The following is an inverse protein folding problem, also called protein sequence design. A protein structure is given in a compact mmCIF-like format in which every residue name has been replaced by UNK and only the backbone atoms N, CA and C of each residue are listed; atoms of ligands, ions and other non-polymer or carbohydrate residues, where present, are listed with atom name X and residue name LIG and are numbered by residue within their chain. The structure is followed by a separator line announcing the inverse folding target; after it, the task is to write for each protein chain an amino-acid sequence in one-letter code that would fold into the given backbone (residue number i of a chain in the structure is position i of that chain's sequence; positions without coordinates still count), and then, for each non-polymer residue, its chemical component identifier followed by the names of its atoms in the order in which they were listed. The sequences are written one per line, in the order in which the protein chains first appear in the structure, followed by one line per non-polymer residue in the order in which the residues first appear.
data_IF_015703167921
#
_entry.id   IF_015703167921
#
_cell.length_a   1.000
_cell.length_b   1.000
_cell.length_c   1.000
_cell.angle_alpha   90.00
_cell.angle_beta   90.00
_cell.angle_gamma   90.00
#
_symmetry.space_group_name_H-M   'P 1'
#
loop_
_entity.id
_entity.type
_entity.pdbx_description
1 polymer ?
2 non-polymer ?
3 water ?
#
# COMPACT_ATOMS: atom_id res chain seq x y z
N UNK A 7 47.46 -8.63 -4.63
CA UNK A 7 46.70 -9.05 -5.80
C UNK A 7 45.58 -10.03 -5.42
N UNK A 8 44.34 -9.73 -5.84
CA UNK A 8 43.16 -10.52 -5.45
C UNK A 8 43.11 -11.92 -6.06
N UNK A 9 42.69 -12.91 -5.28
CA UNK A 9 42.56 -14.27 -5.79
C UNK A 9 41.10 -14.73 -5.70
N UNK A 10 40.51 -15.11 -6.83
CA UNK A 10 39.10 -15.49 -6.83
C UNK A 10 38.87 -16.90 -6.29
N UNK A 11 37.80 -17.06 -5.51
CA UNK A 11 37.43 -18.35 -4.93
C UNK A 11 35.94 -18.40 -4.62
N UNK A 12 35.23 -19.35 -5.24
CA UNK A 12 33.80 -19.50 -4.97
C UNK A 12 33.55 -19.88 -3.51
N UNK A 13 34.45 -20.72 -2.97
CA UNK A 13 34.32 -21.18 -1.60
C UNK A 13 34.34 -19.99 -0.64
N UNK A 14 35.27 -19.06 -0.88
CA UNK A 14 35.38 -17.88 -0.04
C UNK A 14 34.16 -16.97 -0.19
N UNK A 15 33.70 -16.78 -1.43
CA UNK A 15 32.49 -15.99 -1.67
C UNK A 15 31.31 -16.50 -0.85
N UNK A 16 31.09 -17.82 -0.88
CA UNK A 16 29.97 -18.43 -0.18
C UNK A 16 30.10 -18.23 1.33
N UNK A 17 31.33 -18.40 1.83
CA UNK A 17 31.61 -18.19 3.23
C UNK A 17 31.36 -16.74 3.65
N UNK A 18 31.80 -15.80 2.82
CA UNK A 18 31.53 -14.39 3.11
C UNK A 18 30.03 -14.10 3.08
N UNK A 19 29.34 -14.63 2.06
CA UNK A 19 27.91 -14.37 1.91
C UNK A 19 27.17 -14.81 3.17
N UNK A 20 27.48 -16.03 3.63
CA UNK A 20 26.82 -16.59 4.81
C UNK A 20 27.22 -15.85 6.08
N UNK A 21 28.46 -15.39 6.15
CA UNK A 21 28.90 -14.64 7.32
C UNK A 21 28.12 -13.34 7.46
N UNK A 22 27.71 -12.80 6.31
CA UNK A 22 27.03 -11.50 6.28
C UNK A 22 25.53 -11.62 6.43
N UNK A 23 25.01 -12.83 6.30
CA UNK A 23 23.56 -13.02 6.30
C UNK A 23 22.90 -12.52 7.60
N UNK A 24 21.85 -11.73 7.47
CA UNK A 24 21.01 -11.39 8.62
C UNK A 24 19.77 -12.28 8.62
N UNK A 25 19.36 -12.73 9.79
CA UNK A 25 18.33 -13.74 9.86
C UNK A 25 16.91 -13.20 9.69
N UNK A 26 16.73 -11.92 9.99
CA UNK A 26 15.39 -11.32 10.01
C UNK A 26 15.36 -9.89 9.48
N UNK A 27 14.51 -9.62 8.48
CA UNK A 27 14.34 -8.25 7.98
C UNK A 27 13.70 -7.34 9.03
N UNK A 28 13.78 -6.03 8.82
CA UNK A 28 13.03 -5.08 9.65
C UNK A 28 11.53 -5.30 9.50
N UNK A 29 10.74 -4.85 10.48
CA UNK A 29 9.28 -4.97 10.35
C UNK A 29 8.77 -4.29 9.08
N UNK A 30 9.44 -3.21 8.65
CA UNK A 30 9.04 -2.50 7.43
C UNK A 30 9.24 -3.39 6.20
N UNK A 31 10.40 -4.00 6.11
CA UNK A 31 10.75 -4.85 4.97
C UNK A 31 9.90 -6.11 4.99
N UNK A 32 9.65 -6.62 6.19
CA UNK A 32 8.82 -7.81 6.35
C UNK A 32 7.38 -7.53 5.88
N UNK A 33 6.89 -6.34 6.16
CA UNK A 33 5.57 -5.96 5.69
C UNK A 33 5.53 -5.93 4.16
N UNK A 34 6.48 -5.24 3.53
CA UNK A 34 6.58 -5.26 2.07
C UNK A 34 6.66 -6.70 1.54
N UNK A 35 7.55 -7.51 2.11
CA UNK A 35 7.72 -8.89 1.65
C UNK A 35 6.40 -9.66 1.71
N UNK A 36 5.56 -9.34 2.69
CA UNK A 36 4.31 -10.09 2.90
C UNK A 36 3.20 -9.75 1.91
N UNK A 37 3.28 -8.61 1.22
CA UNK A 37 2.22 -8.26 0.27
C UNK A 37 2.68 -8.09 -1.19
N UNK A 38 3.97 -8.19 -1.44
CA UNK A 38 4.49 -7.87 -2.77
C UNK A 38 3.99 -8.83 -3.84
N UNK A 39 3.90 -10.12 -3.49
CA UNK A 39 3.42 -11.12 -4.43
C UNK A 39 1.98 -10.85 -4.88
N UNK A 40 1.09 -10.61 -3.92
CA UNK A 40 -0.30 -10.32 -4.22
C UNK A 40 -0.43 -8.98 -4.94
N UNK A 41 0.42 -8.03 -4.60
CA UNK A 41 0.36 -6.74 -5.26
C UNK A 41 0.76 -6.85 -6.73
N UNK A 42 1.77 -7.66 -7.02
CA UNK A 42 2.19 -7.86 -8.42
C UNK A 42 1.06 -8.52 -9.23
N UNK A 43 0.42 -9.53 -8.65
CA UNK A 43 -0.67 -10.22 -9.33
C UNK A 43 -1.86 -9.31 -9.59
N UNK A 44 -2.32 -8.60 -8.56
CA UNK A 44 -3.49 -7.76 -8.69
C UNK A 44 -3.24 -6.58 -9.61
N UNK A 45 -2.04 -6.01 -9.53
CA UNK A 45 -1.73 -4.84 -10.35
C UNK A 45 -1.56 -5.18 -11.82
N UNK A 46 -1.28 -6.44 -12.10
CA UNK A 46 -1.24 -6.91 -13.48
C UNK A 46 -2.67 -7.06 -13.99
N UNK A 47 -3.52 -7.68 -13.18
CA UNK A 47 -4.93 -7.85 -13.53
C UNK A 47 -5.66 -6.52 -13.74
N UNK A 48 -5.31 -5.50 -12.95
CA UNK A 48 -5.96 -4.19 -13.06
C UNK A 48 -5.08 -3.12 -13.71
N UNK A 49 -3.95 -3.54 -14.28
CA UNK A 49 -2.99 -2.63 -14.92
C UNK A 49 -2.62 -1.37 -14.12
N UNK A 50 -2.09 -1.57 -12.92
CA UNK A 50 -1.64 -0.49 -12.05
C UNK A 50 -0.18 -0.72 -11.68
N UNK A 51 0.46 0.25 -11.02
CA UNK A 51 1.84 0.05 -10.51
C UNK A 51 1.83 -0.65 -9.15
N UNK A 52 2.47 -1.83 -9.07
CA UNK A 52 2.63 -2.53 -7.80
C UNK A 52 3.41 -1.68 -6.79
N UNK A 53 4.36 -0.90 -7.28
CA UNK A 53 5.18 -0.08 -6.39
C UNK A 53 4.29 0.94 -5.69
N UNK A 54 3.31 1.45 -6.42
CA UNK A 54 2.43 2.47 -5.87
C UNK A 54 1.44 1.84 -4.87
N UNK A 55 0.97 0.64 -5.19
CA UNK A 55 0.07 -0.09 -4.29
C UNK A 55 0.76 -0.47 -2.96
N UNK A 56 2.00 -0.95 -3.06
CA UNK A 56 2.72 -1.37 -1.87
C UNK A 56 3.02 -0.14 -1.02
N UNK A 57 3.44 0.94 -1.65
CA UNK A 57 3.70 2.18 -0.91
C UNK A 57 2.43 2.71 -0.24
N UNK A 58 1.31 2.67 -0.95
CA UNK A 58 0.04 3.09 -0.36
C UNK A 58 -0.33 2.22 0.82
N UNK A 59 -0.15 0.90 0.69
CA UNK A 59 -0.51 -0.01 1.77
C UNK A 59 0.31 0.27 3.02
N UNK A 60 1.61 0.53 2.83
CA UNK A 60 2.49 0.78 3.97
C UNK A 60 2.11 2.09 4.65
N UNK A 61 1.79 3.08 3.84
CA UNK A 61 1.48 4.41 4.33
C UNK A 61 0.13 4.45 5.07
N UNK A 62 -0.89 3.84 4.48
CA UNK A 62 -2.26 3.93 5.01
C UNK A 62 -2.48 3.02 6.21
N UNK A 63 -1.64 1.99 6.32
CA UNK A 63 -1.75 1.02 7.41
C UNK A 63 -0.66 1.13 8.49
N UNK A 64 0.32 2.04 8.32
CA UNK A 64 1.54 2.13 9.19
C UNK A 64 2.32 0.80 9.22
N UNK A 65 2.75 0.37 8.04
CA UNK A 65 3.51 -0.88 7.92
C UNK A 65 2.74 -2.04 8.51
N UNK A 66 1.41 -2.02 8.34
CA UNK A 66 0.54 -3.08 8.81
C UNK A 66 0.32 -3.13 10.32
N UNK A 67 0.53 -2.03 11.03
CA UNK A 67 0.43 -2.05 12.49
C UNK A 67 -0.83 -1.38 13.06
N UNK A 68 -1.62 -0.72 12.23
CA UNK A 68 -2.84 -0.08 12.73
C UNK A 68 -3.83 -1.16 13.16
N UNK A 69 -4.76 -0.80 14.03
CA UNK A 69 -5.69 -1.78 14.59
C UNK A 69 -6.57 -2.41 13.50
N UNK A 70 -6.91 -1.62 12.49
CA UNK A 70 -7.65 -2.10 11.33
C UNK A 70 -6.79 -2.98 10.40
N UNK A 71 -5.53 -2.64 10.27
CA UNK A 71 -4.65 -3.32 9.33
C UNK A 71 -4.28 -4.73 9.72
N UNK A 72 -4.02 -4.97 11.00
CA UNK A 72 -3.59 -6.29 11.42
C UNK A 72 -4.78 -7.24 11.57
N UNK A 73 -4.48 -8.52 11.77
CA UNK A 73 -5.52 -9.51 11.98
C UNK A 73 -6.35 -9.15 13.21
N UNK A 74 -7.64 -9.52 13.21
CA UNK A 74 -8.33 -10.29 12.17
C UNK A 74 -9.13 -9.44 11.18
N UNK A 75 -8.82 -8.15 11.07
CA UNK A 75 -9.56 -7.28 10.18
C UNK A 75 -8.92 -7.13 8.81
N UNK A 76 -7.60 -6.99 8.78
CA UNK A 76 -6.83 -7.00 7.53
C UNK A 76 -7.14 -5.82 6.63
N UNK A 77 -7.70 -4.75 7.20
CA UNK A 77 -8.16 -3.60 6.43
C UNK A 77 -7.04 -2.56 6.33
N UNK A 78 -6.17 -2.73 5.33
CA UNK A 78 -4.95 -1.92 5.22
C UNK A 78 -5.24 -0.47 4.90
N UNK A 79 -6.33 -0.21 4.18
CA UNK A 79 -6.57 1.14 3.70
C UNK A 79 -7.63 1.87 4.51
N UNK A 80 -8.10 1.25 5.60
CA UNK A 80 -9.10 1.88 6.45
C UNK A 80 -10.41 2.17 5.73
N UNK A 81 -10.83 1.25 4.87
CA UNK A 81 -12.04 1.41 4.10
C UNK A 81 -13.29 1.25 4.96
N UNK A 82 -14.21 2.21 4.87
CA UNK A 82 -15.46 2.14 5.62
C UNK A 82 -16.49 1.23 4.95
N UNK A 83 -17.40 0.70 5.75
CA UNK A 83 -18.45 -0.18 5.24
C UNK A 83 -18.24 -1.63 5.64
N UNK A 84 -18.49 -2.54 4.71
CA UNK A 84 -18.31 -3.96 4.97
C UNK A 84 -17.78 -4.66 3.73
N UNK A 85 -17.34 -5.90 3.93
CA UNK A 85 -16.88 -6.73 2.82
C UNK A 85 -17.63 -8.05 2.90
N UNK A 86 -18.48 -8.31 1.92
CA UNK A 86 -19.35 -9.48 1.96
C UNK A 86 -20.04 -9.61 3.32
N UNK A 87 -20.64 -8.51 3.76
CA UNK A 87 -21.40 -8.50 5.01
C UNK A 87 -20.58 -8.39 6.29
N UNK A 88 -19.28 -8.56 6.20
CA UNK A 88 -18.43 -8.55 7.39
C UNK A 88 -17.88 -7.15 7.69
N UNK A 89 -17.89 -6.78 8.97
CA UNK A 89 -17.35 -5.48 9.37
C UNK A 89 -16.88 -5.48 10.82
N UNK A 90 -16.24 -4.38 11.21
CA UNK A 90 -15.81 -4.19 12.58
C UNK A 90 -16.04 -2.72 12.94
N UNK A 91 -16.52 -2.49 14.14
CA UNK A 91 -16.81 -1.13 14.58
C UNK A 91 -15.63 -0.63 15.40
N UNK A 92 -15.26 0.62 15.19
CA UNK A 92 -14.31 1.24 16.10
C UNK A 92 -14.35 2.76 16.02
N UNK A 93 -13.85 3.40 17.08
CA UNK A 93 -13.82 4.86 17.14
C UNK A 93 -12.89 5.37 16.05
N UNK A 94 -13.21 6.52 15.49
CA UNK A 94 -12.36 7.16 14.50
C UNK A 94 -12.50 8.67 14.64
N UNK A 95 -11.49 9.41 14.22
CA UNK A 95 -11.55 10.87 14.25
C UNK A 95 -12.26 11.47 13.03
N UNK A 96 -13.09 12.48 13.27
CA UNK A 96 -13.74 13.23 12.21
C UNK A 96 -13.54 14.71 12.49
N UNK A 97 -13.60 15.54 11.46
CA UNK A 97 -13.50 16.99 11.67
C UNK A 97 -14.64 17.73 10.98
N UNK A 98 -15.10 18.79 11.62
CA UNK A 98 -16.02 19.71 10.98
C UNK A 98 -15.74 21.10 11.52
N UNK A 99 -15.85 22.11 10.66
CA UNK A 99 -15.67 23.48 11.09
C UNK A 99 -16.61 23.73 12.27
N UNK A 100 -17.75 23.05 12.25
CA UNK A 100 -18.80 23.24 13.25
C UNK A 100 -18.43 22.71 14.64
N UNK A 101 -17.95 21.48 14.72
CA UNK A 101 -17.68 20.86 16.02
C UNK A 101 -16.19 20.76 16.35
N UNK A 102 -15.34 20.84 15.32
CA UNK A 102 -13.91 20.66 15.51
C UNK A 102 -13.54 19.22 15.30
N UNK A 103 -12.47 18.77 15.97
CA UNK A 103 -12.10 17.37 15.93
C UNK A 103 -12.94 16.62 16.96
N UNK A 104 -13.55 15.53 16.53
CA UNK A 104 -14.37 14.72 17.44
C UNK A 104 -14.31 13.25 17.07
N UNK A 105 -14.58 12.40 18.05
CA UNK A 105 -14.55 10.97 17.82
C UNK A 105 -15.94 10.46 17.51
N UNK A 106 -16.00 9.32 16.86
CA UNK A 106 -17.28 8.71 16.50
C UNK A 106 -17.02 7.26 16.15
N UNK A 107 -18.02 6.42 16.38
CA UNK A 107 -17.95 5.04 15.95
C UNK A 107 -18.25 4.94 14.48
N UNK A 108 -17.50 4.10 13.78
CA UNK A 108 -17.81 3.82 12.38
C UNK A 108 -17.65 2.33 12.10
N UNK A 109 -18.25 1.87 11.02
CA UNK A 109 -18.09 0.49 10.59
C UNK A 109 -17.03 0.42 9.51
N UNK A 110 -16.07 -0.48 9.69
CA UNK A 110 -15.01 -0.65 8.72
C UNK A 110 -15.07 -2.04 8.16
N UNK A 111 -14.70 -2.17 6.88
CA UNK A 111 -14.72 -3.47 6.23
C UNK A 111 -13.81 -4.44 6.99
N UNK A 112 -14.20 -5.70 7.03
CA UNK A 112 -13.43 -6.76 7.65
C UNK A 112 -13.15 -7.80 6.56
N UNK A 113 -11.88 -8.05 6.27
CA UNK A 113 -11.50 -8.93 5.17
C UNK A 113 -10.96 -10.26 5.67
N UNK A 114 -11.02 -11.30 4.83
CA UNK A 114 -10.44 -12.62 5.13
C UNK A 114 -8.91 -12.56 5.24
N UNK A 115 -8.30 -11.65 4.50
CA UNK A 115 -6.86 -11.47 4.54
C UNK A 115 -6.47 -10.20 3.81
N UNK A 116 -5.18 -9.90 3.82
CA UNK A 116 -4.67 -8.72 3.15
C UNK A 116 -4.97 -8.72 1.65
N UNK A 117 -5.14 -9.91 1.08
CA UNK A 117 -5.34 -10.01 -0.35
C UNK A 117 -6.59 -9.25 -0.79
N UNK A 118 -7.69 -9.45 -0.09
CA UNK A 118 -8.97 -8.85 -0.47
C UNK A 118 -8.93 -7.33 -0.23
N UNK A 119 -8.16 -6.92 0.77
CA UNK A 119 -7.95 -5.51 1.06
C UNK A 119 -7.18 -4.81 -0.09
N UNK A 120 -6.09 -5.44 -0.53
CA UNK A 120 -5.35 -4.94 -1.69
C UNK A 120 -6.23 -4.89 -2.94
N UNK A 121 -7.05 -5.92 -3.13
CA UNK A 121 -7.91 -5.96 -4.30
C UNK A 121 -8.93 -4.82 -4.31
N UNK A 122 -9.46 -4.48 -3.13
CA UNK A 122 -10.36 -3.33 -3.01
C UNK A 122 -9.69 -2.04 -3.45
N UNK A 123 -8.42 -1.85 -3.06
CA UNK A 123 -7.66 -0.68 -3.47
C UNK A 123 -7.50 -0.66 -4.99
N UNK A 124 -7.22 -1.82 -5.57
CA UNK A 124 -7.08 -1.93 -7.03
C UNK A 124 -8.39 -1.61 -7.74
N UNK A 125 -9.49 -2.14 -7.21
CA UNK A 125 -10.81 -1.88 -7.78
C UNK A 125 -11.13 -0.38 -7.69
N UNK A 126 -10.84 0.21 -6.54
CA UNK A 126 -11.05 1.63 -6.33
C UNK A 126 -10.35 2.46 -7.40
N UNK A 127 -9.06 2.22 -7.60
CA UNK A 127 -8.29 2.98 -8.60
C UNK A 127 -8.76 2.73 -10.03
N UNK A 128 -8.97 1.46 -10.37
CA UNK A 128 -9.31 1.09 -11.73
C UNK A 128 -10.78 1.40 -12.06
N UNK A 129 -11.69 1.02 -11.17
CA UNK A 129 -13.12 1.25 -11.44
C UNK A 129 -13.62 2.62 -11.02
N UNK A 130 -12.89 3.28 -10.12
CA UNK A 130 -13.25 4.61 -9.68
C UNK A 130 -14.40 4.65 -8.69
N UNK A 131 -14.64 5.84 -8.11
CA UNK A 131 -15.82 6.08 -7.28
C UNK A 131 -17.06 6.06 -8.16
N UNK A 132 -18.23 5.95 -7.54
CA UNK A 132 -19.46 5.75 -8.31
C UNK A 132 -19.80 6.93 -9.20
N UNK A 133 -19.37 8.12 -8.80
CA UNK A 133 -19.69 9.34 -9.57
C UNK A 133 -18.75 9.59 -10.76
N UNK A 134 -17.61 8.90 -10.82
CA UNK A 134 -16.66 9.09 -11.92
C UNK A 134 -15.69 7.93 -12.08
N UNK A 135 -16.01 7.02 -12.99
CA UNK A 135 -15.23 5.80 -13.12
C UNK A 135 -13.78 6.04 -13.56
N UNK A 136 -13.49 7.21 -14.13
CA UNK A 136 -12.13 7.49 -14.59
C UNK A 136 -11.40 8.48 -13.68
N UNK A 137 -11.95 8.73 -12.50
CA UNK A 137 -11.34 9.61 -11.52
C UNK A 137 -9.83 9.41 -11.31
N UNK A 138 -9.39 8.15 -11.25
CA UNK A 138 -7.98 7.89 -10.99
C UNK A 138 -7.17 7.56 -12.25
N UNK A 139 -7.66 7.98 -13.41
CA UNK A 139 -7.05 7.61 -14.70
C UNK A 139 -5.55 7.91 -14.81
N UNK A 140 -5.09 8.96 -14.14
CA UNK A 140 -3.69 9.31 -14.16
C UNK A 140 -2.79 8.30 -13.43
N UNK A 141 -3.40 7.41 -12.67
CA UNK A 141 -2.65 6.37 -11.97
C UNK A 141 -2.74 5.04 -12.70
N UNK A 142 -3.52 5.00 -13.78
CA UNK A 142 -3.57 3.80 -14.61
C UNK A 142 -2.25 3.68 -15.34
N UNK A 143 -1.74 2.47 -15.43
CA UNK A 143 -0.42 2.27 -16.01
C UNK A 143 -0.35 2.67 -17.48
N UNK A 144 -1.45 2.50 -18.23
CA UNK A 144 -1.47 2.91 -19.63
C UNK A 144 -1.46 4.43 -19.82
N UNK A 145 -1.64 5.20 -18.74
CA UNK A 145 -1.57 6.66 -18.83
C UNK A 145 -0.40 7.27 -18.06
N UNK A 146 0.31 6.47 -17.28
CA UNK A 146 1.38 7.01 -16.44
C UNK A 146 2.73 6.49 -16.91
N UNK A 147 3.56 7.36 -17.47
CA UNK A 147 4.84 6.93 -18.02
C UNK A 147 5.72 6.30 -16.92
N UNK A 148 5.76 6.96 -15.77
CA UNK A 148 6.47 6.42 -14.62
C UNK A 148 5.55 6.43 -13.41
N UNK A 149 5.98 5.78 -12.34
CA UNK A 149 5.20 5.74 -11.12
C UNK A 149 4.98 7.13 -10.54
N UNK A 150 5.90 8.05 -10.81
CA UNK A 150 5.77 9.42 -10.33
C UNK A 150 4.55 10.14 -10.93
N UNK A 151 4.17 9.78 -12.14
CA UNK A 151 2.95 10.35 -12.72
C UNK A 151 1.75 9.82 -11.96
N UNK A 152 1.82 8.54 -11.58
CA UNK A 152 0.73 7.92 -10.85
C UNK A 152 0.59 8.52 -9.46
N UNK A 153 1.70 8.69 -8.73
CA UNK A 153 1.60 9.21 -7.37
C UNK A 153 1.12 10.67 -7.42
N UNK A 154 1.65 11.44 -8.36
CA UNK A 154 1.22 12.82 -8.56
C UNK A 154 -0.29 12.88 -8.83
N UNK A 155 -0.82 11.89 -9.53
CA UNK A 155 -2.25 11.86 -9.79
C UNK A 155 -3.08 11.57 -8.52
N UNK A 156 -2.56 10.71 -7.65
CA UNK A 156 -3.26 10.35 -6.41
C UNK A 156 -3.34 11.54 -5.44
N UNK A 157 -2.33 12.40 -5.46
CA UNK A 157 -2.31 13.53 -4.55
C UNK A 157 -3.47 14.47 -4.88
N UNK A 158 -4.22 14.88 -3.86
CA UNK A 158 -5.39 15.70 -4.07
C UNK A 158 -6.63 14.91 -4.46
N UNK A 159 -6.45 13.66 -4.86
CA UNK A 159 -7.60 12.84 -5.24
C UNK A 159 -7.87 11.73 -4.24
N UNK A 160 -6.86 10.90 -3.97
CA UNK A 160 -7.02 9.81 -3.02
C UNK A 160 -7.07 10.36 -1.60
N UNK A 161 -6.25 11.38 -1.34
CA UNK A 161 -6.20 11.99 -0.03
C UNK A 161 -5.97 13.48 -0.19
N UNK A 162 -6.51 14.26 0.72
CA UNK A 162 -6.15 15.67 0.82
C UNK A 162 -4.90 15.77 1.69
N UNK A 163 -3.79 16.11 1.06
CA UNK A 163 -2.48 16.07 1.70
C UNK A 163 -1.52 16.48 0.59
N UNK A 164 -1.01 17.70 0.69
CA UNK A 164 -0.23 18.25 -0.42
C UNK A 164 1.21 17.75 -0.46
N UNK A 165 1.52 16.76 0.37
CA UNK A 165 2.79 16.05 0.23
C UNK A 165 2.58 14.55 0.04
N UNK A 166 1.34 14.16 -0.26
CA UNK A 166 1.02 12.75 -0.46
C UNK A 166 1.95 12.09 -1.48
N UNK A 167 2.07 12.69 -2.66
CA UNK A 167 2.91 12.12 -3.72
C UNK A 167 4.34 11.96 -3.26
N UNK A 168 4.84 13.00 -2.60
CA UNK A 168 6.21 13.00 -2.10
C UNK A 168 6.45 11.86 -1.10
N UNK A 169 5.48 11.60 -0.22
CA UNK A 169 5.57 10.47 0.70
C UNK A 169 5.63 9.13 -0.04
N UNK A 170 4.72 8.92 -0.98
CA UNK A 170 4.74 7.69 -1.77
C UNK A 170 6.08 7.53 -2.50
N UNK A 171 6.53 8.60 -3.13
CA UNK A 171 7.81 8.57 -3.84
C UNK A 171 8.98 8.21 -2.93
N UNK A 172 8.95 8.70 -1.70
CA UNK A 172 10.03 8.43 -0.76
C UNK A 172 10.03 6.96 -0.34
N UNK A 173 8.85 6.40 -0.08
CA UNK A 173 8.76 4.97 0.22
C UNK A 173 9.25 4.16 -0.96
N UNK A 174 8.81 4.52 -2.15
CA UNK A 174 9.17 3.78 -3.36
C UNK A 174 10.68 3.74 -3.59
N UNK A 175 11.36 4.88 -3.54
CA UNK A 175 12.81 4.85 -3.74
C UNK A 175 13.59 4.28 -2.54
N UNK A 176 13.12 4.52 -1.32
CA UNK A 176 13.85 4.07 -0.14
C UNK A 176 13.84 2.55 -0.01
N UNK A 177 12.79 1.91 -0.49
CA UNK A 177 12.73 0.45 -0.46
C UNK A 177 12.82 -0.20 -1.85
N UNK A 178 13.25 0.58 -2.85
CA UNK A 178 13.31 0.15 -4.26
C UNK A 178 12.08 -0.64 -4.66
N UNK A 179 10.91 -0.03 -4.47
CA UNK A 179 9.66 -0.73 -4.79
C UNK A 179 9.45 -0.93 -6.29
N UNK A 180 10.21 -0.22 -7.13
CA UNK A 180 10.08 -0.41 -8.57
C UNK A 180 10.54 -1.79 -9.04
N UNK A 181 11.29 -2.51 -8.20
CA UNK A 181 11.71 -3.88 -8.53
C UNK A 181 10.48 -4.74 -8.83
N UNK A 182 9.35 -4.36 -8.26
CA UNK A 182 8.12 -5.14 -8.42
C UNK A 182 7.31 -4.75 -9.65
N UNK A 183 7.69 -3.63 -10.29
CA UNK A 183 6.93 -3.12 -11.43
C UNK A 183 7.24 -3.88 -12.72
X LIG B 1 20.22 -10.71 12.81
X LIG B 1 20.06 -11.03 14.23
X LIG B 1 21.08 -9.53 12.64
X LIG B 1 20.80 -11.88 12.15
X LIG B 1 18.90 -10.42 12.23
#
# INVERSE_FOLDING_TARGET
GAMESEEPVFSLEQNRDDAMAALASTPTFQQTFINSISTQAMDLCKKYNLYPSVMIAQAALESNWGRSELGKAPNYNLFGIKGSYNGKSVTMKTWEYSDSKGWYQINANFAKYPSHKESLEDNAKKLRNGPSWDSSYYKGAWRENAKTYKDATAWLQGRYATDNTYASKLNTLISSYNLTQYD
SO4 S O1 O2 O3 O4
#
